data_IF_136873049020
#
_entry.id   IF_136873049020
#
_cell.length_a   1.000
_cell.length_b   1.000
_cell.length_c   1.000
_cell.angle_alpha   90.00
_cell.angle_beta   90.00
_cell.angle_gamma   90.00
#
_symmetry.space_group_name_H-M   'P 1'
#
loop_
_entity.id
_entity.type
_entity.pdbx_description
1 polymer ?
#
# COMPACT_ATOMS: atom_id res chain seq x y z
N UNK A 1 -1.82 15.08 25.04
CA UNK A 1 -1.52 13.60 25.25
C UNK A 1 -2.85 12.80 24.21
N UNK A 2 -3.98 13.42 24.98
CA UNK A 2 -5.40 12.47 24.20
C UNK A 2 -5.33 12.51 23.02
N UNK A 3 -4.56 13.42 22.05
CA UNK A 3 -5.08 13.62 21.14
C UNK A 3 -3.73 12.24 20.34
N UNK A 4 -3.02 12.05 20.80
CA UNK A 4 -2.01 10.92 20.53
C UNK A 4 -1.95 9.94 20.50
N UNK A 5 -2.94 9.29 22.12
CA UNK A 5 -3.69 8.47 22.39
C UNK A 5 -4.74 7.70 21.49
N UNK A 6 -5.63 8.77 21.03
CA UNK A 6 -6.55 8.14 19.65
C UNK A 6 -5.78 7.72 18.96
N UNK A 7 -4.69 7.38 18.06
CA UNK A 7 -3.77 6.76 17.34
C UNK A 7 -3.51 5.36 17.81
N UNK A 8 -3.03 5.48 19.03
CA UNK A 8 -2.70 4.09 19.46
C UNK A 8 -3.71 3.12 19.22
N UNK A 9 -4.86 3.80 20.19
CA UNK A 9 -6.14 3.26 20.74
C UNK A 9 -6.80 2.97 19.99
N UNK A 10 -7.26 3.68 18.64
CA UNK A 10 -7.99 3.73 17.61
C UNK A 10 -7.43 2.02 16.63
N UNK A 11 -8.02 0.56 16.81
CA UNK A 11 -7.57 0.09 16.00
C UNK A 11 -7.95 0.64 14.85
N UNK A 12 -6.70 -0.13 13.73
CA UNK A 12 -6.82 0.88 12.27
C UNK A 12 -8.67 -0.24 11.79
N UNK A 13 -9.66 -0.91 11.98
CA UNK A 13 -10.63 -2.24 11.71
C UNK A 13 -11.14 -2.06 12.85
N UNK A 14 -12.76 -2.53 12.82
CA UNK A 14 -13.75 -2.49 13.48
C UNK A 14 -13.84 -4.36 13.54
N UNK A 15 -13.53 -4.89 14.76
CA UNK A 15 -14.27 -6.31 15.17
C UNK A 15 -15.73 -6.47 15.22
N UNK A 16 -16.86 -5.66 15.21
CA UNK A 16 -17.78 -5.74 15.05
C UNK A 16 -17.64 -5.71 13.16
N UNK A 17 -17.10 -5.74 12.67
CA UNK A 17 -17.29 -5.82 10.99
C UNK A 17 -16.26 -7.22 10.57
N UNK A 18 -16.02 -8.31 11.37
CA UNK A 18 -15.20 -8.77 11.02
C UNK A 18 -15.73 -10.32 11.50
N UNK A 19 -16.28 -11.42 10.31
CA UNK A 19 -16.76 -12.43 10.65
C UNK A 19 -15.12 -13.75 10.55
N UNK A 20 -15.33 -14.65 11.47
CA UNK A 20 -14.31 -15.55 11.64
C UNK A 20 -15.38 -16.93 11.66
N UNK A 21 -14.85 -17.77 10.04
CA UNK A 21 -15.52 -19.16 9.75
C UNK A 21 -14.57 -19.57 10.14
N UNK A 22 -14.22 -20.64 10.92
CA UNK A 22 -13.53 -21.27 11.84
C UNK A 22 -13.59 -22.28 10.94
N UNK A 23 -14.30 -23.41 10.23
CA UNK A 23 -14.29 -24.67 9.29
C UNK A 23 -13.41 -24.03 8.30
N UNK A 24 -13.59 -23.03 7.79
CA UNK A 24 -12.44 -22.58 6.60
C UNK A 24 -11.41 -21.84 6.72
N UNK A 25 -11.05 -21.52 7.59
CA UNK A 25 -9.84 -20.71 8.51
C UNK A 25 -9.77 -19.31 7.92
N UNK A 26 -11.20 -18.70 7.63
CA UNK A 26 -11.48 -17.49 7.11
C UNK A 26 -11.90 -16.46 7.32
N UNK A 27 -11.21 -15.43 7.51
CA UNK A 27 -11.59 -14.33 7.97
C UNK A 27 -12.28 -13.65 7.04
N UNK A 28 -14.05 -12.86 7.06
CA UNK A 28 -14.08 -12.45 6.14
C UNK A 28 -14.79 -10.59 6.63
N UNK A 29 -14.05 -9.25 6.40
CA UNK A 29 -14.23 -7.95 6.72
C UNK A 29 -15.12 -7.67 5.74
N UNK A 30 -16.15 -6.91 6.52
CA UNK A 30 -17.33 -5.55 5.47
C UNK A 30 -16.76 -4.44 5.84
N UNK A 31 -16.67 -3.50 5.06
CA UNK A 31 -16.59 -2.25 4.87
C UNK A 31 -17.58 -1.17 5.93
N UNK A 32 -17.02 -0.08 6.13
CA UNK A 32 -17.69 0.68 7.22
C UNK A 32 -19.64 1.15 6.25
N UNK A 33 -19.27 1.28 4.92
CA UNK A 33 -20.44 1.63 4.50
C UNK A 33 -21.26 0.10 3.99
N UNK A 34 -20.54 -0.98 4.39
CA UNK A 34 -21.27 -2.05 3.53
C UNK A 34 -21.21 -2.34 2.15
N UNK A 35 -20.79 -1.50 1.49
CA UNK A 35 -20.58 -1.60 0.26
C UNK A 35 -19.39 -2.96 -0.69
N UNK A 36 -18.69 -3.03 0.49
CA UNK A 36 -17.54 -4.11 0.04
C UNK A 36 -17.25 -4.69 0.88
N UNK A 37 -16.97 -6.39 0.85
CA UNK A 37 -16.72 -7.55 1.47
C UNK A 37 -15.57 -7.79 1.46
N UNK A 38 -14.75 -8.68 1.98
CA UNK A 38 -13.75 -9.13 1.24
C UNK A 38 -13.32 -10.16 2.41
N UNK A 39 -13.13 -11.73 1.69
CA UNK A 39 -12.53 -12.59 2.71
C UNK A 39 -11.05 -12.94 2.20
N UNK A 40 -10.15 -13.51 3.63
CA UNK A 40 -8.94 -13.36 3.67
C UNK A 40 -8.36 -14.75 4.72
N UNK A 41 -7.34 -15.33 4.60
CA UNK A 41 -7.00 -16.85 4.99
C UNK A 41 -6.68 -15.71 6.54
N UNK A 42 -6.78 -16.31 7.66
CA UNK A 42 -6.65 -16.10 8.73
C UNK A 42 -5.17 -15.59 9.30
N UNK A 43 -4.49 -16.85 8.40
CA UNK A 43 -2.67 -16.01 8.77
C UNK A 43 -2.48 -14.81 7.93
N UNK A 44 -2.95 -14.38 6.44
CA UNK A 44 -2.99 -13.31 5.55
C UNK A 44 -3.51 -12.55 6.16
N UNK A 45 -4.68 -11.92 7.03
CA UNK A 45 -5.15 -11.41 7.89
C UNK A 45 -4.48 -10.54 8.63
N UNK A 46 -4.05 -11.57 9.92
CA UNK A 46 -2.85 -11.62 10.74
C UNK A 46 -1.79 -10.40 10.31
N UNK A 47 -1.17 -11.27 9.25
CA UNK A 47 0.06 -10.39 8.61
C UNK A 47 -0.43 -9.16 8.33
N UNK A 48 -1.17 -8.84 7.39
CA UNK A 48 -2.02 -7.31 6.87
C UNK A 48 -1.90 -6.56 8.01
N UNK A 49 -2.45 -7.19 9.10
CA UNK A 49 -2.84 -6.38 10.38
C UNK A 49 -1.34 -6.04 10.98
N UNK A 50 -0.35 -6.67 11.43
CA UNK A 50 0.62 -6.08 11.83
C UNK A 50 1.41 -5.41 10.97
N UNK A 51 0.99 -5.38 9.30
CA UNK A 51 2.30 -4.51 8.84
C UNK A 51 1.80 -3.35 9.26
N UNK A 52 0.63 -2.95 9.92
CA UNK A 52 0.05 -1.62 10.19
C UNK A 52 1.22 -0.84 11.71
N UNK A 53 1.64 -2.11 12.08
CA UNK A 53 2.23 -1.94 13.94
C UNK A 53 3.85 -1.39 13.18
N UNK A 54 4.31 0.04 13.53
CA UNK A 54 5.34 0.56 13.05
C UNK A 54 6.67 -0.11 13.64
N UNK A 55 7.91 0.22 13.78
CA UNK A 55 8.98 -1.02 14.07
C UNK A 55 9.23 0.09 15.54
N UNK A 56 9.88 -0.85 16.21
CA UNK A 56 10.79 0.30 17.60
C UNK A 56 11.40 1.44 16.67
N UNK A 57 11.20 2.73 17.40
CA UNK A 57 11.42 3.81 17.06
C UNK A 57 11.04 4.84 15.69
N UNK A 58 10.55 3.88 14.86
CA UNK A 58 9.48 4.72 14.45
C UNK A 58 8.04 4.78 14.64
N UNK A 59 7.70 6.33 14.29
CA UNK A 59 6.87 6.92 14.24
C UNK A 59 5.36 6.55 13.41
N UNK A 60 4.12 6.24 13.63
CA UNK A 60 2.86 5.88 12.99
C UNK A 60 2.28 7.03 12.21
N UNK A 61 3.19 6.83 10.87
CA UNK A 61 2.02 8.42 10.11
C UNK A 61 0.91 7.13 9.24
N UNK A 62 0.10 7.55 10.07
CA UNK A 62 -1.13 7.14 8.87
C UNK A 62 -1.98 7.88 7.89
N UNK A 63 -1.66 9.31 7.47
CA UNK A 63 -1.95 10.26 7.13
C UNK A 63 -1.17 10.95 5.99
N UNK A 64 -0.55 9.86 5.17
CA UNK A 64 0.56 11.14 4.26
C UNK A 64 0.06 10.62 3.14
N UNK A 65 0.55 11.68 2.10
CA UNK A 65 1.06 11.77 0.59
C UNK A 65 -0.69 11.81 0.11
N UNK A 66 -1.56 10.89 -0.43
CA UNK A 66 -2.99 10.88 -0.65
C UNK A 66 -3.52 10.36 0.57
N UNK A 67 -3.47 9.64 1.18
CA UNK A 67 -4.34 10.01 2.27
C UNK A 67 -4.20 11.02 2.94
N UNK A 68 -3.58 11.64 3.18
CA UNK A 68 -3.55 13.05 3.92
C UNK A 68 -5.10 13.80 3.82
N UNK A 69 -5.06 14.40 5.34
CA UNK A 69 -6.56 15.29 5.58
C UNK A 69 -6.34 16.39 3.95
N UNK A 70 -5.37 16.92 3.95
CA UNK A 70 -5.01 18.00 2.76
C UNK A 70 -5.91 17.26 1.32
N UNK A 71 -5.04 16.63 1.41
CA UNK A 71 -5.16 16.10 -0.53
C UNK A 71 -6.50 15.42 -0.28
N UNK A 72 -7.28 14.76 0.54
CA UNK A 72 -8.89 14.42 0.75
C UNK A 72 -9.47 15.65 0.29
N UNK A 73 -9.45 16.52 1.15
CA UNK A 73 -10.26 17.95 0.98
C UNK A 73 -10.14 18.68 -0.53
N UNK A 74 -8.93 17.93 -0.73
CA UNK A 74 -9.03 18.64 -2.31
C UNK A 74 -9.80 17.78 -3.27
N UNK A 75 -9.29 16.66 -2.90
CA UNK A 75 -10.57 15.70 -4.32
C UNK A 75 -11.79 15.38 -3.71
N UNK A 76 -12.29 15.71 -2.36
CA UNK A 76 -13.87 16.33 -1.95
C UNK A 76 -14.32 17.28 -3.00
N UNK A 77 -13.37 18.51 -3.03
CA UNK A 77 -13.60 19.65 -3.93
C UNK A 77 -13.91 19.70 -5.13
N UNK A 78 -13.05 18.68 -5.82
CA UNK A 78 -12.62 18.67 -7.47
C UNK A 78 -14.42 17.44 -7.46
N UNK A 79 -14.89 16.56 -6.83
CA UNK A 79 -15.58 15.84 -6.90
C UNK A 79 -15.25 14.35 -7.09
N UNK A 80 -13.63 13.80 -6.79
CA UNK A 80 -13.16 12.44 -7.23
C UNK A 80 -12.66 12.06 -5.82
N UNK A 81 -13.66 11.97 -4.78
CA UNK A 81 -13.14 11.26 -3.49
C UNK A 81 -13.03 9.69 -3.71
N UNK A 82 -13.94 9.05 -4.30
CA UNK A 82 -13.86 7.75 -5.01
C UNK A 82 -13.04 7.64 -5.71
N UNK A 83 -11.98 8.30 -6.62
CA UNK A 83 -10.89 7.82 -7.66
C UNK A 83 -10.01 7.43 -7.09
N UNK A 84 -9.44 6.11 -7.19
CA UNK A 84 -8.19 5.58 -6.73
C UNK A 84 -7.23 6.45 -7.76
N UNK A 85 -6.29 7.07 -7.20
CA UNK A 85 -5.04 6.97 -8.10
C UNK A 85 -4.54 6.05 -8.44
N UNK A 86 -4.50 5.74 -9.84
CA UNK A 86 -3.70 5.56 -10.58
C UNK A 86 -2.17 6.09 -10.44
N UNK A 87 -1.13 5.30 -9.25
CA UNK A 87 -0.06 6.39 -9.04
C UNK A 87 1.01 7.16 -10.06
N UNK A 88 0.57 6.10 -11.09
CA UNK A 88 1.21 6.72 -13.18
C UNK A 88 -0.21 6.90 -13.56
N UNK A 89 -0.44 7.94 -14.25
CA UNK A 89 -1.20 8.10 -15.60
C UNK A 89 -0.85 6.89 -16.51
N UNK A 90 -1.30 5.71 -17.40
CA UNK A 90 -0.55 5.36 -18.69
C UNK A 90 -0.12 5.80 -20.10
N UNK A 91 0.65 6.81 -19.68
CA UNK A 91 1.93 7.40 -20.51
C UNK A 91 2.59 6.19 -21.28
N UNK A 92 2.02 5.61 -22.03
CA UNK A 92 2.64 4.61 -23.47
C UNK A 92 2.06 3.17 -23.50
N UNK A 93 2.51 2.50 -24.22
CA UNK A 93 2.28 1.51 -25.09
C UNK A 93 2.57 -0.08 -24.01
N UNK A 94 1.76 -1.18 -23.88
CA UNK A 94 2.13 -2.17 -22.84
C UNK A 94 3.32 -2.60 -22.62
N UNK A 95 4.23 -2.25 -23.69
CA UNK A 95 5.31 -2.81 -23.45
C UNK A 95 6.86 -2.00 -22.12
N UNK A 96 6.04 -0.38 -22.16
CA UNK A 96 6.55 0.20 -21.17
C UNK A 96 6.07 -0.10 -19.80
N UNK A 97 5.40 -0.45 -19.66
CA UNK A 97 4.40 -1.55 -17.87
C UNK A 97 4.93 -1.60 -17.14
N UNK A 98 6.22 -2.89 -18.18
CA UNK A 98 7.18 -4.05 -17.79
C UNK A 98 8.16 -3.68 -17.04
N UNK A 99 8.32 -2.38 -16.74
CA UNK A 99 9.09 -1.58 -15.96
C UNK A 99 8.88 -0.32 -15.57
N UNK A 100 7.26 -0.55 -14.77
CA UNK A 100 7.09 0.22 -13.44
C UNK A 100 7.81 0.64 -12.26
N UNK A 101 8.21 -0.13 -11.98
CA UNK A 101 9.44 -0.22 -10.49
C UNK A 101 10.71 1.34 -11.28
N UNK A 102 11.14 1.14 -12.21
CA UNK A 102 11.98 1.95 -12.80
C UNK A 102 11.75 3.44 -12.77
N UNK A 103 11.24 3.39 -13.65
CA UNK A 103 10.53 4.92 -13.43
C UNK A 103 10.06 5.36 -12.49
N UNK A 104 9.69 4.55 -11.09
CA UNK A 104 9.20 4.63 -9.90
C UNK A 104 10.32 5.30 -9.38
N UNK A 105 11.38 4.62 -9.23
CA UNK A 105 12.82 4.48 -8.38
C UNK A 105 13.52 5.93 -9.17
N UNK A 106 13.57 6.37 -10.77
CA UNK A 106 14.02 7.46 -11.21
C UNK A 106 13.33 9.05 -10.63
N UNK A 107 11.94 8.54 -10.82
CA UNK A 107 11.36 9.80 -10.17
C UNK A 107 11.47 9.66 -8.72
N UNK A 108 11.77 8.92 -7.93
CA UNK A 108 11.99 9.10 -6.33
C UNK A 108 12.97 9.79 -5.71
N UNK A 109 14.25 9.24 -6.64
CA UNK A 109 15.77 8.67 -6.65
C UNK A 109 16.75 9.82 -7.79
N UNK A 110 16.08 10.18 -8.90
CA UNK A 110 16.47 10.75 -9.91
C UNK A 110 17.30 10.61 -10.68
N UNK A 111 17.42 8.85 -10.57
CA UNK A 111 18.30 8.28 -10.88
C UNK A 111 18.20 6.94 -11.84
N UNK A 112 18.53 6.56 -13.08
CA UNK A 112 17.79 5.80 -13.90
C UNK A 112 18.52 4.46 -13.40
N UNK A 113 17.62 3.67 -12.89
CA UNK A 113 18.39 2.03 -12.89
C UNK A 113 18.27 1.25 -14.14
N UNK A 114 18.22 1.15 -15.06
CA UNK A 114 18.25 1.07 -16.35
C UNK A 114 19.78 1.58 -17.17
N UNK A 115 20.51 2.11 -16.20
CA UNK A 115 21.50 2.98 -16.77
C UNK A 115 23.20 2.36 -16.00
N UNK A 116 24.07 1.91 -16.51
CA UNK A 116 25.20 1.89 -15.88
C UNK A 116 26.33 2.61 -15.12
N UNK A 117 26.23 2.63 -13.84
CA UNK A 117 26.98 4.59 -13.59
C UNK A 117 28.24 3.95 -13.85
N UNK A 118 28.73 2.89 -14.16
CA UNK A 118 30.41 3.02 -14.60
C UNK A 118 30.87 3.21 -16.21
N UNK A 119 29.79 3.08 -16.76
CA UNK A 119 29.92 2.54 -18.79
C UNK A 119 28.79 4.14 -19.00
N UNK A 120 28.03 4.35 -18.03
CA UNK A 120 26.66 4.78 -18.79
C UNK A 120 25.87 3.78 -19.86
N UNK A 121 26.06 2.63 -20.40
CA UNK A 121 25.55 1.70 -21.00
C UNK A 121 24.18 1.40 -20.48
N UNK A 122 23.28 1.14 -21.29
CA UNK A 122 22.08 0.63 -21.20
C UNK A 122 21.57 -0.80 -20.62
N UNK A 123 21.56 -1.11 -19.41
CA UNK A 123 21.42 -2.20 -18.65
C UNK A 123 19.55 -3.07 -18.65
N UNK A 124 19.92 -4.44 -18.96
CA UNK A 124 18.33 -5.21 -18.88
C UNK A 124 18.38 -5.95 -18.28
N UNK A 125 16.95 -5.98 -17.70
CA UNK A 125 16.10 -7.17 -17.01
C UNK A 125 16.92 -8.30 -17.15
N UNK A 126 17.95 -9.12 -16.10
CA UNK A 126 17.46 -10.56 -16.22
C UNK A 126 16.73 -11.47 -15.93
N UNK A 127 15.98 -10.95 -14.49
CA UNK A 127 15.30 -11.57 -13.37
C UNK A 127 14.74 -11.08 -12.57
N UNK A 128 13.41 -10.85 -12.35
CA UNK A 128 12.55 -10.47 -10.98
C UNK A 128 12.81 -11.32 -9.70
N UNK A 129 13.24 -11.38 -9.03
CA UNK A 129 13.41 -11.90 -7.69
C UNK A 129 12.40 -11.60 -6.86
N UNK A 130 11.58 -12.13 -6.14
CA UNK A 130 10.69 -12.16 -5.32
C UNK A 130 11.25 -12.72 -4.31
N UNK A 131 11.63 -11.98 -3.16
CA UNK A 131 11.81 -12.56 -1.93
C UNK A 131 10.99 -13.30 -1.33
N UNK A 132 11.57 -14.53 -1.36
CA UNK A 132 10.67 -15.75 -0.12
C UNK A 132 10.82 -14.85 0.58
N UNK A 133 9.68 -14.24 1.43
CA UNK A 133 9.11 -14.29 2.58
C UNK A 133 10.02 -15.10 3.68
N UNK A 134 10.78 -15.30 4.14
CA UNK A 134 11.23 -16.16 5.44
C UNK A 134 10.20 -15.87 6.70
N UNK A 135 9.50 -16.23 6.65
CA UNK A 135 8.77 -16.26 7.97
C UNK A 135 9.51 -16.82 9.32
N UNK A 136 9.95 -16.02 9.90
CA UNK A 136 10.67 -16.14 11.48
C UNK A 136 10.00 -15.86 12.12
#
# INVERSE_FOLDING_TARGET
>A
MENLARYIIRASFSQERMQYLDQEGTVVYTSKDGATTRSFRALEWLAAMCSHIPNRGEQMVRYYGHYSNVSRGKRRQEGLDNAIPCILEPQGNEKAFRKSWSRLIQKIYETDPLVCPRCQGTMRIISLCEAINYVK
#
